data_IF_126288623383
#
_entry.id   IF_126288623383
#
_cell.length_a   1.000
_cell.length_b   1.000
_cell.length_c   1.000
_cell.angle_alpha   90.00
_cell.angle_beta   90.00
_cell.angle_gamma   90.00
#
_symmetry.space_group_name_H-M   'P 1'
#
loop_
_entity.id
_entity.type
_entity.pdbx_description
1 polymer ?
#
# COMPACT_ATOMS: atom_id res chain seq x y z
N UNK A 1 -12.55 -1.76 6.40
CA UNK A 1 -11.51 -1.09 5.81
C UNK A 1 -11.19 -0.56 4.92
N UNK A 2 -10.88 0.64 4.75
CA UNK A 2 -10.64 1.51 3.64
C UNK A 2 -8.99 1.48 3.75
N UNK A 3 -8.01 1.89 2.55
CA UNK A 3 -7.03 2.79 2.42
C UNK A 3 -7.06 4.25 2.56
N UNK A 4 -6.55 5.01 3.27
CA UNK A 4 -6.25 6.58 3.78
C UNK A 4 -6.83 6.92 2.11
N UNK A 5 -5.93 7.08 1.17
CA UNK A 5 -6.38 7.84 0.20
C UNK A 5 -7.85 7.40 -0.53
N UNK A 6 -8.54 5.89 -0.61
CA UNK A 6 -9.71 6.01 -0.44
C UNK A 6 -10.76 6.73 0.62
N UNK A 7 -10.11 6.57 2.28
CA UNK A 7 -10.73 7.25 2.30
C UNK A 7 -11.15 9.12 1.98
N UNK A 8 -10.27 9.41 1.92
CA UNK A 8 -10.51 10.84 1.39
C UNK A 8 -11.08 11.63 0.13
N UNK A 9 -11.17 10.18 -0.56
CA UNK A 9 -11.86 10.19 -2.54
C UNK A 9 -13.08 9.91 -1.92
N UNK A 10 -13.57 8.87 -1.07
CA UNK A 10 -14.92 9.29 -0.27
C UNK A 10 -15.38 9.88 0.56
N UNK A 11 -15.01 10.79 0.92
CA UNK A 11 -15.17 12.12 1.91
C UNK A 11 -15.26 12.93 0.42
N UNK A 12 -14.26 13.59 -0.26
CA UNK A 12 -14.25 14.76 -1.28
C UNK A 12 -15.41 14.02 -2.49
N UNK A 13 -15.56 13.01 -3.00
CA UNK A 13 -15.61 12.52 -3.71
C UNK A 13 -14.79 12.89 -5.51
N UNK A 14 -14.15 12.63 -5.21
CA UNK A 14 -12.85 12.57 -6.05
C UNK A 14 -12.50 11.19 -6.53
N UNK A 15 -11.33 11.27 -7.03
CA UNK A 15 -10.68 9.65 -7.74
C UNK A 15 -11.24 8.65 -8.54
N UNK A 16 -11.22 8.09 -7.68
CA UNK A 16 -12.71 6.72 -7.98
C UNK A 16 -14.31 6.77 -7.56
N UNK A 17 -14.48 7.66 -6.82
CA UNK A 17 -14.96 8.11 -5.98
C UNK A 17 -16.06 8.82 -6.72
N UNK A 18 -17.30 8.46 -7.38
CA UNK A 18 -18.12 9.48 -8.47
C UNK A 18 -18.87 10.96 -7.34
N UNK A 19 -19.39 10.83 -6.24
CA UNK A 19 -20.18 11.33 -5.19
C UNK A 19 -19.63 11.07 -3.72
N UNK A 20 -19.20 12.30 -2.98
CA UNK A 20 -19.16 12.75 -1.75
C UNK A 20 -19.89 10.92 -0.62
N UNK A 21 -19.36 10.96 -0.03
CA UNK A 21 -19.96 9.15 0.44
C UNK A 21 -19.86 10.58 2.39
N UNK A 22 -20.89 11.55 2.63
CA UNK A 22 -21.39 12.22 3.41
C UNK A 22 -21.48 11.20 4.80
N UNK A 23 -22.18 10.09 4.67
CA UNK A 23 -23.03 9.45 5.59
C UNK A 23 -21.44 8.70 6.20
N UNK A 24 -20.29 8.59 5.84
CA UNK A 24 -19.38 7.62 6.45
C UNK A 24 -18.68 8.20 7.36
N UNK A 25 -18.40 7.80 8.48
CA UNK A 25 -17.43 7.55 9.67
C UNK A 25 -16.52 7.31 9.93
N UNK A 26 -15.36 7.87 9.83
CA UNK A 26 -13.87 7.16 10.45
C UNK A 26 -13.98 6.68 11.77
N UNK A 27 -13.67 5.10 12.26
CA UNK A 27 -13.51 4.95 13.60
C UNK A 27 -12.09 4.83 14.08
N UNK A 28 -11.15 4.90 12.99
CA UNK A 28 -10.08 4.95 13.65
C UNK A 28 -8.84 4.39 12.76
N UNK A 29 -7.61 4.61 12.60
CA UNK A 29 -6.62 4.30 11.95
C UNK A 29 -5.94 2.84 12.58
N UNK A 30 -5.67 1.78 11.98
CA UNK A 30 -5.86 0.52 12.37
C UNK A 30 -3.96 0.50 12.02
N UNK A 31 -3.80 -0.78 11.01
CA UNK A 31 -2.03 -0.53 10.90
C UNK A 31 -1.75 0.10 9.32
N UNK A 32 -0.48 -0.02 9.26
CA UNK A 32 -0.22 0.90 7.95
C UNK A 32 -0.29 -0.03 6.82
N UNK A 33 -0.77 0.40 5.55
CA UNK A 33 -0.98 0.03 4.39
C UNK A 33 0.43 0.52 3.81
N UNK A 34 1.29 -0.66 3.74
CA UNK A 34 2.88 0.00 3.30
C UNK A 34 2.85 -0.31 1.66
N UNK A 35 3.22 0.46 1.37
CA UNK A 35 3.67 0.69 -0.78
C UNK A 35 4.78 -0.43 -0.77
N UNK A 36 4.52 -2.00 -1.51
CA UNK A 36 5.79 -2.28 -2.29
C UNK A 36 6.06 -2.59 -3.68
N UNK A 37 6.36 -1.21 -4.04
CA UNK A 37 6.89 -1.27 -5.54
C UNK A 37 8.08 -1.86 -5.58
N UNK A 38 7.75 -3.31 -6.27
CA UNK A 38 8.59 -4.16 -7.36
C UNK A 38 8.93 -4.34 -8.11
N UNK A 39 10.19 -4.55 -8.59
CA UNK A 39 10.69 -4.53 -9.64
C UNK A 39 11.47 -5.42 -10.27
N UNK A 40 11.67 -5.87 -11.06
CA UNK A 40 12.90 -7.25 -11.44
C UNK A 40 14.77 -5.93 -11.26
N UNK A 41 15.23 -6.22 -10.77
CA UNK A 41 16.82 -5.94 -10.61
C UNK A 41 17.55 -5.18 -11.70
N UNK A 42 17.24 -5.84 -12.88
CA UNK A 42 17.85 -5.43 -14.08
C UNK A 42 17.09 -3.88 -14.25
N UNK A 43 15.85 -3.59 -14.16
CA UNK A 43 15.20 -2.42 -14.33
C UNK A 43 15.37 -1.69 -13.59
N UNK A 44 15.98 -2.24 -12.51
CA UNK A 44 16.50 -1.47 -11.16
C UNK A 44 17.34 -0.69 -10.95
N UNK A 45 17.91 -0.20 -11.99
CA UNK A 45 19.91 0.79 -11.81
C UNK A 45 19.74 1.48 -10.69
N UNK A 46 19.33 2.09 -10.10
CA UNK A 46 19.16 3.09 -9.24
C UNK A 46 18.49 2.59 -7.78
N UNK A 47 17.36 1.61 -7.87
CA UNK A 47 16.95 1.14 -6.73
C UNK A 47 15.74 2.33 -6.01
N UNK A 48 15.44 2.94 -6.94
CA UNK A 48 14.50 4.17 -7.11
C UNK A 48 13.04 4.08 -7.53
N UNK A 49 11.98 4.70 -6.77
CA UNK A 49 10.56 4.31 -7.29
C UNK A 49 10.96 4.99 -8.82
N UNK A 50 11.40 5.44 -9.05
CA UNK A 50 11.43 6.40 -10.82
C UNK A 50 11.99 5.49 -11.69
N UNK A 51 12.81 4.34 -11.16
CA UNK A 51 13.31 3.24 -11.99
C UNK A 51 12.22 2.85 -12.63
N UNK A 52 11.00 2.51 -12.22
CA UNK A 52 9.69 2.32 -13.02
C UNK A 52 9.11 2.52 -14.07
N UNK A 53 10.35 3.98 -15.13
CA UNK A 53 10.55 4.88 -15.82
C UNK A 53 11.36 4.11 -17.08
N UNK A 54 11.61 2.76 -16.24
CA UNK A 54 12.63 2.00 -17.23
C UNK A 54 11.91 0.60 -17.61
N UNK A 55 11.18 0.53 -17.34
CA UNK A 55 9.50 -0.26 -18.05
C UNK A 55 9.44 0.28 -19.55
N UNK A 56 9.74 -0.90 -20.58
CA UNK A 56 9.13 -0.11 -21.60
C UNK A 56 8.34 -1.41 -22.53
N UNK A 57 7.07 -1.56 -22.53
CA UNK A 57 6.05 -2.61 -23.17
C UNK A 57 5.60 -3.93 -22.42
N UNK A 58 6.78 -4.09 -21.39
CA UNK A 58 6.67 -5.37 -19.97
C UNK A 58 5.40 -5.03 -19.60
N UNK A 59 4.61 -6.10 -18.98
CA UNK A 59 3.99 -6.15 -17.86
C UNK A 59 4.26 -6.05 -16.67
N UNK A 60 3.16 -5.57 -16.06
CA UNK A 60 3.25 -4.83 -14.48
C UNK A 60 2.02 -4.80 -13.73
N UNK A 61 2.25 -5.08 -12.54
CA UNK A 61 0.58 -5.63 -11.83
C UNK A 61 0.53 -4.38 -10.53
N UNK A 62 -0.71 -3.68 -10.99
CA UNK A 62 -0.75 -2.76 -9.74
C UNK A 62 -1.84 -3.39 -8.81
N UNK A 63 -2.51 -4.84 -8.84
CA UNK A 63 -3.54 -4.86 -8.34
C UNK A 63 -4.87 -6.00 -9.23
N UNK A 64 -5.41 -6.37 -8.26
CA UNK A 64 -6.85 -6.89 -9.75
C UNK A 64 -7.46 -5.37 -10.00
N UNK A 65 -8.35 -5.39 -11.00
CA UNK A 65 -9.04 -4.84 -11.85
C UNK A 65 -10.16 -3.99 -10.67
N UNK A 66 -10.51 -2.29 -10.50
CA UNK A 66 -10.95 -1.64 -9.81
C UNK A 66 -10.42 -1.78 -8.58
N UNK A 67 -9.86 -2.71 -7.96
CA UNK A 67 -9.43 -2.78 -6.57
C UNK A 67 -8.24 -1.24 -5.84
N UNK A 68 -8.51 -1.24 -4.66
CA UNK A 68 -7.98 -0.14 -3.56
C UNK A 68 -6.12 -0.39 -4.02
N UNK A 69 -5.49 -1.24 -4.29
CA UNK A 69 -4.45 -1.07 -4.96
C UNK A 69 -4.10 -0.68 -5.86
N UNK A 70 -4.98 -1.19 -6.98
CA UNK A 70 -5.10 -0.66 -8.82
C UNK A 70 -4.95 0.93 -8.74
N UNK A 71 -6.11 1.61 -7.90
CA UNK A 71 -6.54 2.50 -7.96
C UNK A 71 -5.51 3.68 -7.55
N UNK A 72 -4.78 3.18 -6.23
CA UNK A 72 -4.00 3.90 -5.35
C UNK A 72 -2.82 3.87 -6.53
N UNK A 73 -2.13 3.02 -6.91
CA UNK A 73 -0.80 2.43 -7.83
C UNK A 73 -1.27 3.54 -8.85
N UNK A 74 -2.19 3.48 -9.76
CA UNK A 74 -2.17 4.96 -11.13
C UNK A 74 -2.17 5.82 -10.03
N UNK A 75 -3.14 6.61 -9.14
CA UNK A 75 -2.61 7.77 -8.56
C UNK A 75 -1.16 8.62 -8.18
N UNK A 76 -0.65 7.12 -7.23
CA UNK A 76 0.98 7.36 -7.31
C UNK A 76 1.49 7.18 -8.64
N UNK A 77 1.14 6.81 -9.51
CA UNK A 77 2.26 7.29 -10.87
C UNK A 77 1.50 8.02 -11.82
N UNK A 78 0.51 8.77 -11.75
CA UNK A 78 0.02 9.88 -12.13
C UNK A 78 0.74 10.87 -11.20
N UNK A 79 1.15 10.53 -10.49
CA UNK A 79 1.30 11.68 -9.36
C UNK A 79 2.93 12.09 -9.68
N UNK A 80 3.59 11.26 -9.76
CA UNK A 80 4.84 11.23 -9.92
C UNK A 80 5.69 11.44 -11.63
N UNK A 81 4.30 11.83 -12.44
CA UNK A 81 4.58 11.68 -13.48
C UNK A 81 5.03 10.91 -14.44
N UNK A 82 4.82 9.28 -14.17
CA UNK A 82 5.15 8.02 -14.70
C UNK A 82 3.76 7.59 -15.75
N UNK A 83 4.13 7.83 -17.00
CA UNK A 83 4.19 7.19 -17.82
C UNK A 83 3.67 5.74 -18.28
N UNK A 84 3.01 5.30 -17.35
CA UNK A 84 2.22 3.97 -16.77
C UNK A 84 1.58 3.58 -18.43
N UNK A 85 0.54 4.46 -18.70
CA UNK A 85 -0.53 4.40 -19.54
C UNK A 85 -0.10 4.25 -21.34
N UNK A 86 1.57 4.51 -21.76
CA UNK A 86 1.99 4.30 -22.97
C UNK A 86 2.96 3.54 -22.52
N UNK A 87 3.71 3.02 -21.35
CA UNK A 87 5.29 1.92 -21.15
C UNK A 87 4.49 0.85 -20.93
N UNK A 88 4.11 0.47 -19.81
CA UNK A 88 2.84 -0.17 -19.12
C UNK A 88 2.05 -1.59 -19.42
N UNK A 89 2.46 -2.71 -20.47
CA UNK A 89 1.30 -3.57 -19.97
C UNK A 89 0.87 -3.93 -19.12
N UNK A 90 -0.16 -3.37 -18.56
CA UNK A 90 -0.62 -3.66 -17.11
C UNK A 90 -1.49 -4.65 -17.47
N UNK A 91 -1.29 -5.79 -16.54
CA UNK A 91 -1.75 -6.87 -16.17
C UNK A 91 -2.57 -6.70 -14.55
N UNK A 92 -3.53 -7.40 -14.69
CA UNK A 92 -4.51 -7.66 -13.54
C UNK A 92 -4.57 -9.17 -12.41
N UNK A 93 -3.62 -9.07 -11.42
CA UNK A 93 -4.35 -9.71 -11.09
C UNK A 93 -4.60 -9.79 -8.93
N UNK A 94 -4.54 -10.93 -8.67
CA UNK A 94 -4.08 -11.15 -7.15
C UNK A 94 -3.09 -11.22 -6.52
N UNK A 95 -2.73 -11.21 -5.24
CA UNK A 95 -1.05 -11.08 -4.61
C UNK A 95 -0.56 -12.69 -5.17
N UNK A 96 -1.15 -13.35 -4.90
CA UNK A 96 -0.45 -15.12 -5.08
C UNK A 96 -0.37 -15.28 -6.04
N UNK A 97 -1.28 -15.01 -7.04
CA UNK A 97 -0.99 -15.21 -8.82
C UNK A 97 0.24 -14.63 -9.35
N UNK A 98 0.00 -13.31 -8.79
CA UNK A 98 1.45 -12.50 -8.98
C UNK A 98 2.47 -12.37 -8.49
N UNK A 99 2.61 -12.97 -7.64
CA UNK A 99 4.28 -13.90 -7.02
C UNK A 99 4.87 -15.42 -8.24
N UNK A 100 3.48 -15.85 -8.81
CA UNK A 100 3.97 -16.99 -9.27
C UNK A 100 4.73 -16.55 -10.71
N UNK A 101 3.48 -15.31 -11.47
CA UNK A 101 3.83 -14.84 -12.87
C UNK A 101 5.21 -13.95 -12.94
N UNK A 102 5.83 -13.36 -11.58
CA UNK A 102 7.22 -12.57 -11.56
C UNK A 102 8.25 -13.61 -11.72
N UNK A 103 7.77 -15.16 -11.00
CA UNK A 103 8.26 -16.29 -11.14
C UNK A 103 8.98 -16.77 -12.72
N UNK A 104 7.54 -16.81 -12.70
CA UNK A 104 7.88 -17.51 -14.31
C UNK A 104 8.29 -16.49 -15.29
N UNK A 105 8.61 -15.19 -15.33
CA UNK A 105 9.67 -14.39 -16.00
C UNK A 105 7.99 -13.59 -16.89
N UNK A 106 6.65 -14.11 -16.40
CA UNK A 106 5.50 -13.46 -17.04
C UNK A 106 5.31 -11.66 -16.82
N UNK A 107 5.84 -11.22 -15.80
CA UNK A 107 5.46 -9.59 -15.56
C UNK A 107 6.94 -9.21 -14.97
N UNK A 108 7.01 -8.12 -14.86
CA UNK A 108 8.30 -7.75 -14.46
C UNK A 108 8.50 -6.88 -13.20
N UNK A 109 7.32 -6.74 -12.88
CA UNK A 109 6.97 -6.25 -11.12
C UNK A 109 6.07 -5.82 -10.71
N UNK A 110 5.51 -5.63 -9.77
CA UNK A 110 3.98 -5.31 -9.13
C UNK A 110 4.16 -4.19 -7.85
N UNK A 111 3.36 -3.81 -7.73
CA UNK A 111 2.93 -3.18 -6.65
C UNK A 111 1.89 -3.81 -5.83
N UNK A 112 2.01 -3.98 -4.49
CA UNK A 112 1.50 -4.97 -3.14
C UNK A 112 1.31 -4.26 -1.82
N UNK A 113 0.44 -2.95 -1.75
CA UNK A 113 0.19 -2.26 -1.18
C UNK A 113 -0.97 -3.22 -0.01
N UNK A 114 0.06 -3.32 1.07
CA UNK A 114 -0.41 -4.32 2.49
C UNK A 114 0.27 -3.75 3.48
N UNK A 115 -0.07 -4.34 4.56
CA UNK A 115 0.95 -5.39 5.95
C UNK A 115 2.23 -5.29 6.28
N UNK A 116 2.86 -4.75 6.26
CA UNK A 116 4.02 -5.55 6.27
C UNK A 116 4.88 -6.56 7.53
N UNK A 117 5.37 -8.01 7.37
CA UNK A 117 5.82 -8.29 5.81
C UNK A 117 4.88 -9.11 5.86
N UNK A 118 4.65 -8.76 3.94
CA UNK A 118 3.51 -9.63 3.17
C UNK A 118 3.96 -10.34 2.19
N UNK A 119 3.02 -11.72 2.74
CA UNK A 119 3.59 -13.25 2.54
C UNK A 119 3.71 -13.21 0.65
N UNK A 120 3.37 -13.02 -0.01
CA UNK A 120 3.59 -12.62 -1.63
C UNK A 120 4.83 -12.10 -1.69
N UNK A 121 5.10 -10.92 -0.98
CA UNK A 121 6.33 -10.36 -0.94
C UNK A 121 7.72 -11.15 -0.55
N UNK A 122 7.46 -11.59 0.62
CA UNK A 122 7.99 -13.01 1.04
C UNK A 122 8.23 -13.98 0.38
N UNK A 123 7.64 -14.61 -0.31
CA UNK A 123 7.65 -15.74 -1.47
C UNK A 123 8.53 -15.24 -2.48
N UNK A 124 7.82 -13.91 -3.13
CA UNK A 124 9.16 -13.86 -4.08
C UNK A 124 10.55 -12.90 -4.10
N UNK A 125 10.62 -13.22 -3.01
CA UNK A 125 12.18 -12.90 -2.08
C UNK A 125 13.06 -13.77 -1.86
N UNK A 126 12.17 -15.27 -1.31
CA UNK A 126 12.27 -16.52 -1.24
C UNK A 126 12.96 -17.15 -2.65
N UNK A 127 12.09 -17.14 -3.44
CA UNK A 127 12.01 -17.31 -4.80
C UNK A 127 13.50 -16.60 -5.93
N UNK A 128 13.53 -15.58 -5.55
CA UNK A 128 14.26 -14.29 -6.90
C UNK A 128 15.60 -13.83 -6.17
N UNK A 129 15.33 -13.56 -4.83
CA UNK A 129 16.33 -13.09 -3.98
C UNK A 129 16.94 -11.30 -4.57
N UNK A 130 18.28 -11.52 -4.67
CA UNK A 130 18.62 -10.05 -5.18
C UNK A 130 18.17 -9.92 -6.94
N UNK A 131 17.56 -10.70 -7.53
CA UNK A 131 16.83 -10.28 -8.86
C UNK A 131 15.83 -9.44 -8.63
N UNK A 132 14.92 -9.29 -7.37
CA UNK A 132 13.99 -8.38 -7.32
C UNK A 132 14.56 -7.50 -6.03
N UNK A 133 14.00 -6.12 -6.45
CA UNK A 133 14.27 -5.12 -6.22
C UNK A 133 12.96 -4.02 -5.16
N UNK A 134 12.64 -4.20 -3.97
CA UNK A 134 11.62 -2.90 -3.76
C UNK A 134 12.27 -1.50 -3.95
N UNK A 135 11.46 -1.05 -4.40
CA UNK A 135 12.17 0.38 -4.87
C UNK A 135 12.13 1.40 -3.69
N UNK A 136 13.03 2.03 -3.35
CA UNK A 136 13.32 3.05 -2.20
C UNK A 136 12.30 4.71 -3.02
N UNK A 137 11.61 5.56 -1.98
CA UNK A 137 11.50 6.94 -2.10
C UNK A 137 12.51 7.60 -1.61
N UNK A 138 12.55 8.92 -2.32
CA UNK A 138 12.89 9.87 -1.82
C UNK A 138 12.10 10.93 -1.11
N UNK A 139 12.81 12.06 -0.70
CA UNK A 139 11.90 13.41 0.45
C UNK A 139 11.24 14.03 -1.14
N UNK A 140 11.80 13.89 -2.07
CA UNK A 140 10.83 14.64 -3.26
C UNK A 140 9.97 13.99 -3.98
N UNK A 141 9.79 12.46 -3.89
CA UNK A 141 8.67 12.19 -4.32
C UNK A 141 8.04 11.99 -3.03
N UNK A 142 7.93 11.51 -1.83
CA UNK A 142 7.11 11.78 -0.99
C UNK A 142 6.29 13.08 -0.74
N UNK A 143 7.07 14.32 -1.08
CA UNK A 143 6.59 15.46 -1.13
C UNK A 143 5.61 15.82 -2.27
N UNK A 144 5.84 15.50 -3.34
CA UNK A 144 5.18 15.32 -4.58
C UNK A 144 3.81 14.76 -4.19
N UNK A 145 3.63 13.53 -3.72
CA UNK A 145 2.47 12.81 -3.84
C UNK A 145 1.84 13.33 -1.89
N UNK A 146 2.25 13.88 -0.91
CA UNK A 146 1.65 14.46 0.07
C UNK A 146 1.03 15.74 -0.42
N UNK A 147 1.52 16.37 -1.13
CA UNK A 147 1.20 17.80 -1.58
C UNK A 147 -0.33 17.95 -2.23
N UNK A 148 -0.98 17.30 -2.68
CA UNK A 148 -2.04 16.68 -3.09
C UNK A 148 -3.31 16.20 -1.76
N UNK A 149 -2.10 15.00 -1.17
CA UNK A 149 -3.32 14.54 0.03
C UNK A 149 -1.94 14.13 1.06
N UNK A 150 -1.87 14.55 2.19
CA UNK A 150 -1.06 14.52 3.30
C UNK A 150 -1.42 13.19 4.02
N UNK A 151 -0.93 11.97 3.42
CA UNK A 151 -1.88 11.15 3.79
C UNK A 151 -0.79 9.77 3.85
N UNK A 152 0.64 9.94 3.05
CA UNK A 152 1.77 9.32 3.32
C UNK A 152 2.82 9.31 3.86
N UNK A 153 3.32 8.38 4.75
CA UNK A 153 4.61 8.71 5.71
C UNK A 153 5.53 7.66 5.33
N UNK A 154 7.07 8.06 5.89
CA UNK A 154 8.15 7.40 5.88
C UNK A 154 7.45 5.77 6.29
N UNK A 155 7.61 4.53 5.93
CA UNK A 155 7.78 2.91 6.29
C UNK A 155 9.28 2.42 5.97
N UNK A 156 10.17 1.47 6.97
CA UNK A 156 11.32 1.99 6.91
C UNK A 156 11.10 -0.04 6.73
N UNK A 157 11.78 -0.67 5.93
CA UNK A 157 12.12 -1.97 6.06
C UNK A 157 13.47 -2.02 6.38
N UNK A 158 13.78 -2.53 7.66
CA UNK A 158 15.27 -3.25 8.27
C UNK A 158 15.94 -4.25 7.37
N UNK A 159 17.15 -4.50 7.36
CA UNK A 159 17.60 -6.03 6.70
C UNK A 159 16.82 -7.01 7.33
N UNK A 160 16.59 -7.84 6.80
CA UNK A 160 15.88 -9.17 7.07
C UNK A 160 14.18 -9.85 7.26
N UNK A 161 14.01 -7.95 6.57
CA UNK A 161 11.97 -8.46 6.43
C UNK A 161 11.60 -9.20 6.03
N UNK A 162 12.71 -8.84 4.61
CA UNK A 162 12.41 -10.35 3.61
C UNK A 162 13.24 -10.91 3.92
N UNK A 163 12.68 -12.68 3.15
CA UNK A 163 14.37 -12.73 2.53
C UNK A 163 15.47 -12.82 2.12
N UNK A 164 16.62 -12.55 2.33
CA UNK A 164 17.35 -12.36 1.00
C UNK A 164 17.79 -11.33 0.97
N UNK A 165 16.84 -10.14 1.76
CA UNK A 165 16.98 -8.92 2.02
C UNK A 165 17.70 -8.37 2.90
N UNK A 166 19.43 -7.89 2.28
CA UNK A 166 20.68 -7.37 2.74
C UNK A 166 20.46 -5.82 3.00
N UNK A 167 19.61 -5.28 2.59
CA UNK A 167 19.82 -3.42 2.73
C UNK A 167 18.51 -3.41 3.29
N UNK A 168 18.66 -2.26 3.86
CA UNK A 168 17.61 -0.80 4.72
C UNK A 168 17.11 -0.45 2.98
N UNK A 169 15.76 -0.67 3.38
CA UNK A 169 14.67 0.21 2.15
C UNK A 169 14.14 1.24 3.12
N UNK A 170 13.60 2.42 2.01
CA UNK A 170 12.71 2.97 3.11
C UNK A 170 11.63 3.25 1.46
N UNK A 171 10.46 3.34 2.12
CA UNK A 171 9.02 3.22 1.84
C UNK A 171 8.06 4.16 2.05
N UNK A 172 7.05 4.31 1.49
CA UNK A 172 5.79 4.78 2.04
C UNK A 172 4.97 4.05 2.38
N UNK A 173 3.91 4.26 3.23
CA UNK A 173 2.92 4.12 4.18
C UNK A 173 1.87 4.70 4.22
N UNK A 174 0.56 4.63 4.54
CA UNK A 174 -0.66 4.86 4.30
C UNK A 174 -1.75 4.34 5.35
N UNK A 175 -2.19 5.14 6.50
CA UNK A 175 -3.59 4.36 7.45
C UNK A 175 -4.38 3.61 6.67
N UNK A 176 -4.41 1.94 7.23
CA UNK A 176 -5.68 1.71 7.21
C UNK A 176 -6.89 2.09 8.27
N UNK A 177 -7.51 3.13 7.56
CA UNK A 177 -8.94 3.16 8.45
C UNK A 177 -10.66 2.25 8.50
N UNK A 178 -10.24 2.05 9.57
CA UNK A 178 -11.74 1.73 9.94
C UNK A 178 -12.95 2.30 9.70
N UNK A 179 -14.10 2.36 8.78
CA UNK A 179 -15.14 3.06 9.01
C UNK A 179 -15.91 2.47 8.78
N UNK A 180 -17.78 3.56 9.09
CA UNK A 180 -19.15 3.30 9.49
C UNK A 180 -19.84 3.89 8.75
N UNK A 181 -20.96 3.55 8.62
CA UNK A 181 -21.95 4.83 8.30
C UNK A 181 -23.10 5.30 9.31
N UNK A 182 -22.85 6.53 9.35
CA UNK A 182 -23.43 7.60 10.54
C UNK A 182 -24.77 7.01 11.25
N UNK A 183 -25.50 5.72 10.36
CA UNK A 183 -26.61 5.53 10.63
C UNK A 183 -26.67 4.73 11.71
N UNK A 184 -25.55 3.79 12.25
CA UNK A 184 -24.86 2.66 13.06
C UNK A 184 -25.05 3.36 14.41
N UNK A 185 -25.95 2.71 15.45
CA UNK A 185 -26.09 3.25 16.97
C UNK A 185 -24.37 3.59 17.22
N UNK A 186 -24.54 4.68 17.89
CA UNK A 186 -22.90 4.88 18.87
C UNK A 186 -22.71 3.86 19.56
N UNK A 187 -23.84 2.73 20.52
CA UNK A 187 -23.07 1.30 21.04
C UNK A 187 -22.20 0.74 20.70
N UNK A 188 -23.00 0.03 19.48
CA UNK A 188 -22.57 -0.61 18.59
C UNK A 188 -21.01 -0.50 18.27
N UNK A 189 -21.00 0.93 17.30
CA UNK A 189 -19.74 1.36 17.11
C UNK A 189 -18.94 1.49 18.42
N UNK A 190 -18.82 2.14 19.16
CA UNK A 190 -18.35 1.40 20.99
C UNK A 190 -17.82 0.33 21.22
N UNK A 191 -19.08 -0.41 21.28
CA UNK A 191 -18.37 -2.16 21.60
C UNK A 191 -17.79 -2.69 20.81
N UNK A 192 -17.72 -2.19 19.11
CA UNK A 192 -16.25 -2.48 18.28
C UNK A 192 -15.23 -2.12 18.71
N UNK A 193 -15.44 -0.66 18.76
CA UNK A 193 -13.49 -0.35 19.02
C UNK A 193 -13.49 -0.62 20.38
N UNK A 194 -14.04 -1.11 21.15
CA UNK A 194 -13.49 -1.11 22.38
C UNK A 194 -12.94 -3.03 22.58
N UNK A 195 -13.41 -3.92 21.58
CA UNK A 195 -13.21 -5.15 21.51
C UNK A 195 -11.77 -5.06 20.66
N UNK A 196 -11.94 -4.51 19.77
CA UNK A 196 -10.41 -4.31 18.92
C UNK A 196 -9.43 -3.77 19.95
N UNK A 197 -9.36 -2.81 20.68
CA UNK A 197 -7.94 -2.15 21.52
C UNK A 197 -8.05 -2.69 22.74
N UNK A 198 -8.93 -3.67 23.30
CA UNK A 198 -8.67 -4.41 24.56
C UNK A 198 -8.09 -5.53 24.29
N UNK A 199 -7.99 -6.12 22.95
CA UNK A 199 -7.71 -7.36 22.21
C UNK A 199 -6.19 -7.16 21.96
N UNK A 200 -5.59 -6.08 21.78
CA UNK A 200 -4.52 -5.46 20.60
C UNK A 200 -3.40 -6.38 20.55
N UNK A 201 -3.16 -6.93 22.05
CA UNK A 201 -1.85 -7.93 21.97
C UNK A 201 -1.99 -9.30 21.63
N UNK A 202 -3.46 -9.79 21.33
CA UNK A 202 -3.91 -11.37 21.15
C UNK A 202 -3.89 -11.13 19.42
N UNK A 203 -3.97 -9.90 18.74
CA UNK A 203 -4.31 -9.16 17.33
C UNK A 203 -3.11 -9.21 16.75
N UNK A 204 -2.16 -9.06 17.87
CA UNK A 204 -0.58 -8.44 17.58
C UNK A 204 0.10 -10.28 17.39
N UNK A 205 -0.66 -11.04 18.22
CA UNK A 205 0.18 -12.53 17.67
C UNK A 205 -0.05 -12.64 16.60
N UNK A 206 -1.80 -12.60 16.10
CA UNK A 206 -2.12 -13.55 14.74
C UNK A 206 -1.27 -12.45 13.87
N UNK A 207 -1.10 -11.45 13.75
CA UNK A 207 -0.61 -10.62 12.11
C UNK A 207 0.65 -9.50 12.87
N UNK A 208 1.98 -9.89 11.94
CA UNK A 208 2.68 -8.57 12.18
C UNK A 208 2.23 -7.27 12.03
N UNK A 209 1.56 -7.35 10.85
CA UNK A 209 1.35 -5.87 10.43
C UNK A 209 0.56 -5.28 11.75
N UNK A 210 -0.51 -5.94 12.16
CA UNK A 210 -1.09 -5.47 13.54
C UNK A 210 -0.17 -4.54 14.86
N UNK A 211 1.23 -4.81 14.49
CA UNK A 211 2.16 -4.58 15.65
C UNK A 211 2.22 -2.68 15.41
N UNK A 212 1.85 -2.03 14.18
CA UNK A 212 1.59 -0.82 14.35
C UNK A 212 0.71 -0.26 14.37
N UNK A 213 -0.44 -0.72 14.53
CA UNK A 213 -1.61 -0.47 15.62
C UNK A 213 -1.39 -0.18 16.83
N UNK A 214 -1.67 1.34 17.19
CA UNK A 214 -1.35 1.97 18.10
C UNK A 214 -2.59 2.92 18.64
N UNK A 215 -3.43 3.21 20.13
CA UNK A 215 -4.11 3.65 20.39
C UNK A 215 -3.97 5.19 20.55
N UNK A 216 -2.80 5.27 21.21
CA UNK A 216 -2.17 6.96 20.98
C UNK A 216 -2.56 7.72 19.76
N UNK A 217 -2.25 6.32 18.19
CA UNK A 217 -2.07 7.17 17.16
C UNK A 217 -3.69 6.79 16.01
N UNK A 218 -4.34 6.28 16.91
CA UNK A 218 -5.49 5.74 16.22
C UNK A 218 -6.41 6.78 15.40
N UNK A 219 -6.04 8.37 16.04
CA UNK A 219 -6.95 9.19 15.65
C UNK A 219 -6.29 10.09 14.83
N UNK A 220 -4.93 9.79 14.40
CA UNK A 220 -3.64 10.26 13.06
C UNK A 220 -3.95 9.70 12.13
N UNK A 221 -4.37 10.63 10.97
CA UNK A 221 -4.51 10.10 9.48
C UNK A 221 -5.95 10.22 9.59
N UNK A 222 -7.12 10.36 10.23
CA UNK A 222 -8.18 10.33 9.48
C UNK A 222 -9.24 11.10 8.60
N UNK A 223 -8.29 12.44 8.48
CA UNK A 223 -9.27 13.41 7.87
C UNK A 223 -9.78 14.38 8.75
N UNK A 224 -9.51 15.34 8.18
CA UNK A 224 -10.43 16.63 9.20
C UNK A 224 -11.78 16.54 8.86
#
# INVERSE_FOLDING_TARGET
>A
LLQGPFGAWSWTGEGPVSKPQTHMRSVGAMWQNVEHFVLLSRLAPTGEIMDLNNIDGERYVLGQRNSGAEQTGRFILDTLGIDYQSKFNLAYMGYGPTTSAIQDGNIVGMNVPAGAPVSSITQAYALLGDRLTILNWTQETLDLLNAKYPLWDWYDFPPGTYPNQTKHIRTIGSPNVLVTRADIPEDAVYQITKVIWENLATLQEIHGATKDMRLDIAIEGLGA
#
